data_IF_061430853439
#
_entry.id   IF_061430853439
#
_cell.length_a   1.000
_cell.length_b   1.000
_cell.length_c   1.000
_cell.angle_alpha   90.00
_cell.angle_beta   90.00
_cell.angle_gamma   90.00
#
_symmetry.space_group_name_H-M   'P 1'
#
loop_
_entity.id
_entity.type
_entity.pdbx_description
1 polymer ?
#
# COMPACT_ATOMS: atom_id res chain seq x y z
N UNK A 1 -44.65 1.87 8.09
CA UNK A 1 -44.04 2.63 7.52
C UNK A 1 -42.65 3.10 7.72
N UNK A 2 -42.64 1.88 9.35
CA UNK A 2 -41.05 2.33 9.92
C UNK A 2 -40.22 1.02 9.99
N UNK A 3 -40.87 -0.78 9.21
CA UNK A 3 -40.02 -1.29 8.58
C UNK A 3 -39.45 -1.53 7.57
N UNK A 4 -40.07 -0.68 6.68
CA UNK A 4 -39.43 -1.04 5.26
C UNK A 4 -38.49 0.20 5.24
N UNK A 5 -38.01 1.17 6.19
CA UNK A 5 -36.87 2.16 6.31
C UNK A 5 -35.23 1.06 6.80
N UNK A 6 -36.07 -0.18 7.99
CA UNK A 6 -35.51 -1.07 8.63
C UNK A 6 -34.44 -2.08 7.13
N UNK A 7 -35.83 -2.95 6.31
CA UNK A 7 -35.45 -3.21 5.43
C UNK A 7 -33.97 -2.63 4.28
N UNK A 8 -34.51 -1.31 4.07
CA UNK A 8 -33.57 -0.25 3.33
C UNK A 8 -32.52 -0.67 3.93
N UNK A 9 -32.08 -0.29 5.10
CA UNK A 9 -30.97 -0.04 5.76
C UNK A 9 -30.68 -1.40 5.84
N UNK A 10 -30.32 -2.21 6.24
CA UNK A 10 -30.37 -3.77 5.98
C UNK A 10 -29.68 -4.03 4.51
N UNK A 11 -30.42 -3.56 3.70
CA UNK A 11 -29.71 -3.86 2.06
C UNK A 11 -28.89 -2.94 1.51
N UNK A 12 -29.17 -1.72 2.66
CA UNK A 12 -27.84 -0.82 2.00
C UNK A 12 -26.36 -1.46 2.74
N UNK A 13 -26.67 -1.97 3.88
CA UNK A 13 -25.53 -2.80 4.28
C UNK A 13 -24.93 -3.41 3.95
N UNK A 14 -25.54 -4.27 3.03
CA UNK A 14 -24.91 -5.50 2.32
C UNK A 14 -24.39 -5.60 1.20
N UNK A 15 -24.79 -4.54 0.52
CA UNK A 15 -24.37 -3.81 -0.88
C UNK A 15 -22.67 -3.52 -0.84
N UNK A 16 -21.83 -3.61 0.64
CA UNK A 16 -20.49 -2.58 0.61
C UNK A 16 -19.58 -4.13 0.53
N UNK A 17 -19.51 -5.56 0.25
CA UNK A 17 -19.13 -6.63 0.31
C UNK A 17 -19.63 -7.17 -1.19
N UNK A 18 -18.19 -5.97 -2.27
CA UNK A 18 -18.84 -6.71 -3.33
C UNK A 18 -17.90 -8.60 -3.22
N UNK A 19 -18.54 -9.28 -3.77
CA UNK A 19 -17.82 -10.97 -3.54
C UNK A 19 -16.79 -11.10 -4.60
N UNK A 20 -15.97 -11.50 -3.75
CA UNK A 20 -14.59 -12.30 -4.73
C UNK A 20 -15.12 -13.28 -5.79
N UNK A 21 -14.66 -13.40 -6.78
CA UNK A 21 -15.34 -14.16 -7.86
C UNK A 21 -13.71 -14.95 -8.50
N UNK A 22 -13.81 -16.00 -8.80
CA UNK A 22 -12.85 -16.58 -10.11
C UNK A 22 -12.66 -15.61 -11.24
N UNK A 23 -11.64 -15.70 -11.49
CA UNK A 23 -11.18 -15.04 -12.78
C UNK A 23 -11.02 -15.40 -14.00
N UNK A 24 -12.00 -15.99 -14.98
CA UNK A 24 -11.60 -16.74 -15.51
C UNK A 24 -10.36 -16.45 -16.83
N UNK A 25 -9.92 -17.72 -17.85
CA UNK A 25 -8.89 -17.42 -18.59
C UNK A 25 -9.36 -16.57 -19.36
N UNK A 26 -9.07 -15.32 -20.12
CA UNK A 26 -9.05 -14.70 -21.21
C UNK A 26 -9.20 -13.08 -20.62
N UNK A 27 -9.88 -13.29 -19.26
CA UNK A 27 -10.74 -12.06 -18.44
C UNK A 27 -9.03 -10.72 -18.46
N UNK A 28 -9.92 -9.73 -18.42
CA UNK A 28 -9.11 -8.37 -19.01
C UNK A 28 -8.33 -8.10 -17.23
N UNK A 29 -9.30 -8.44 -16.17
CA UNK A 29 -8.29 -8.26 -14.57
C UNK A 29 -7.57 -9.06 -14.37
N UNK A 30 -7.76 -10.45 -14.92
CA UNK A 30 -6.52 -11.67 -14.95
C UNK A 30 -5.77 -10.90 -15.63
N UNK A 31 -5.71 -10.55 -16.81
CA UNK A 31 -4.52 -10.15 -17.08
C UNK A 31 -3.78 -8.88 -16.68
N UNK A 32 -4.78 -7.71 -16.24
CA UNK A 32 -3.84 -6.57 -15.50
C UNK A 32 -3.17 -7.44 -14.06
N UNK A 33 -4.24 -7.77 -13.54
CA UNK A 33 -3.15 -8.60 -12.25
C UNK A 33 -1.93 -9.17 -12.88
N UNK A 34 -1.70 -10.18 -13.58
CA UNK A 34 -0.85 -10.33 -13.88
C UNK A 34 0.33 -9.93 -14.48
N UNK A 35 0.22 -8.59 -15.17
CA UNK A 35 0.83 -7.81 -15.57
C UNK A 35 1.33 -6.73 -14.82
N UNK A 36 0.51 -6.50 -13.97
CA UNK A 36 1.05 -5.45 -12.65
C UNK A 36 2.27 -6.77 -11.41
N UNK A 37 1.65 -7.34 -11.27
CA UNK A 37 2.45 -8.65 -10.59
C UNK A 37 4.20 -8.73 -11.20
N UNK A 38 3.95 -8.67 -12.45
CA UNK A 38 4.91 -8.97 -13.49
C UNK A 38 6.00 -7.66 -13.61
N UNK A 39 5.46 -6.87 -13.28
CA UNK A 39 5.99 -5.40 -13.26
C UNK A 39 6.91 -5.09 -11.90
N UNK A 40 5.81 -5.98 -11.11
CA UNK A 40 6.41 -5.48 -9.28
C UNK A 40 7.84 -6.54 -9.71
N UNK A 41 8.18 -7.98 -9.88
CA UNK A 41 8.98 -8.75 -9.82
C UNK A 41 9.68 -8.09 -10.92
N UNK A 42 9.97 -7.27 -11.87
CA UNK A 42 10.99 -7.05 -12.98
C UNK A 42 10.86 -8.38 -14.03
N UNK A 43 9.79 -9.56 -14.05
CA UNK A 43 9.88 -9.91 -14.88
C UNK A 43 9.30 -9.99 -16.57
N UNK A 44 9.92 -9.17 -17.23
CA UNK A 44 9.37 -8.74 -18.70
C UNK A 44 8.85 -9.86 -19.66
N UNK A 45 9.68 -10.82 -19.67
CA UNK A 45 9.24 -12.26 -20.40
C UNK A 45 8.22 -13.33 -19.48
N UNK A 46 7.84 -12.98 -18.07
CA UNK A 46 7.24 -14.13 -17.42
C UNK A 46 5.58 -14.52 -17.90
N UNK A 47 5.14 -15.07 -17.91
CA UNK A 47 3.74 -16.08 -17.99
C UNK A 47 3.52 -16.34 -17.07
N UNK A 48 2.46 -15.79 -15.82
CA UNK A 48 2.19 -16.63 -14.61
C UNK A 48 1.53 -17.44 -14.66
N UNK A 49 1.47 -19.06 -14.71
CA UNK A 49 0.71 -20.09 -14.50
C UNK A 49 -0.31 -19.68 -13.37
N UNK A 50 -1.16 -18.79 -13.52
CA UNK A 50 -1.87 -19.12 -12.07
C UNK A 50 -3.19 -20.42 -11.85
N UNK A 51 -2.82 -20.99 -10.42
CA UNK A 51 -3.91 -21.73 -9.81
C UNK A 51 -4.70 -21.48 -9.70
N UNK A 52 -4.74 -20.05 -9.04
CA UNK A 52 -6.03 -19.57 -8.17
C UNK A 52 -5.93 -18.20 -8.41
N UNK A 53 -6.96 -17.65 -8.87
CA UNK A 53 -7.12 -15.92 -9.27
C UNK A 53 -8.29 -15.73 -8.78
N UNK A 54 -8.94 -15.10 -8.36
CA UNK A 54 -9.86 -14.08 -7.85
C UNK A 54 -10.26 -13.30 -6.65
N UNK A 55 -10.83 -12.38 -7.84
CA UNK A 55 -10.89 -10.74 -7.18
C UNK A 55 -12.08 -10.01 -7.60
N UNK A 56 -12.50 -9.00 -6.86
CA UNK A 56 -13.40 -7.53 -7.12
C UNK A 56 -12.55 -6.81 -7.64
N UNK A 57 -13.33 -5.56 -7.74
CA UNK A 57 -13.02 -3.88 -7.86
C UNK A 57 -11.79 -3.62 -7.58
N UNK A 58 -11.78 -4.12 -5.97
CA UNK A 58 -10.65 -3.58 -5.42
C UNK A 58 -9.80 -4.93 -4.73
N UNK A 59 -9.98 -5.82 -4.20
CA UNK A 59 -8.50 -6.59 -3.77
C UNK A 59 -9.08 -7.93 -5.03
N UNK A 60 -7.99 -8.72 -4.85
CA UNK A 60 -7.34 -9.94 -5.16
C UNK A 60 -6.79 -11.13 -4.69
N UNK A 61 -6.85 -12.25 -4.93
CA UNK A 61 -6.17 -13.02 -4.62
C UNK A 61 -5.41 -13.94 -5.37
N UNK A 62 -3.93 -13.60 -5.56
CA UNK A 62 -3.42 -14.90 -6.40
C UNK A 62 -2.33 -16.30 -5.90
N UNK A 63 -2.32 -16.94 -6.44
CA UNK A 63 -1.42 -17.98 -6.83
C UNK A 63 -1.22 -18.68 -7.77
N UNK A 64 0.18 -19.19 -8.01
CA UNK A 64 0.70 -19.49 -8.93
C UNK A 64 2.46 -19.61 -9.22
N UNK A 65 2.89 -20.08 -10.41
CA UNK A 65 4.42 -19.98 -10.33
C UNK A 65 4.47 -18.92 -12.06
N UNK A 66 6.12 -19.18 -12.52
CA UNK A 66 6.36 -18.65 -13.82
C UNK A 66 6.71 -19.38 -14.78
N UNK A 67 6.18 -19.14 -15.87
CA UNK A 67 6.93 -19.50 -16.73
C UNK A 67 7.63 -18.81 -17.80
N UNK A 68 8.55 -19.41 -18.76
CA UNK A 68 9.20 -18.77 -19.73
C UNK A 68 8.12 -18.78 -21.07
N UNK A 69 8.49 -17.76 -21.90
CA UNK A 69 7.29 -18.32 -23.08
C UNK A 69 7.21 -19.23 -24.10
N UNK A 70 8.40 -20.53 -23.11
CA UNK A 70 8.17 -21.51 -23.77
C UNK A 70 7.81 -22.63 -23.13
N UNK A 71 6.67 -22.11 -22.79
CA UNK A 71 6.16 -22.99 -20.86
C UNK A 71 6.64 -23.46 -20.10
N UNK A 72 7.98 -23.47 -20.13
CA UNK A 72 8.71 -23.95 -19.28
C UNK A 72 8.76 -23.22 -17.91
N UNK A 73 8.77 -23.90 -16.69
CA UNK A 73 8.62 -23.38 -15.13
C UNK A 73 9.66 -22.70 -15.04
N UNK A 74 10.10 -21.23 -14.16
CA UNK A 74 11.11 -20.98 -14.41
C UNK A 74 11.73 -20.95 -13.14
N UNK A 75 13.37 -21.35 -12.85
CA UNK A 75 13.93 -21.32 -11.29
C UNK A 75 14.77 -19.97 -11.09
N UNK A 76 14.75 -20.55 -9.84
CA UNK A 76 15.61 -19.30 -9.36
C UNK A 76 17.49 -19.87 -9.28
N UNK A 77 18.33 -19.21 -8.93
CA UNK A 77 19.75 -19.72 -9.53
C UNK A 77 20.02 -20.30 -8.40
N UNK A 78 19.55 -21.42 -7.41
CA UNK A 78 19.27 -22.65 -6.91
C UNK A 78 18.83 -23.88 -7.58
N UNK A 79 17.95 -23.57 -8.59
CA UNK A 79 16.77 -24.45 -9.21
C UNK A 79 15.45 -24.80 -8.20
N UNK A 80 14.94 -24.02 -7.65
CA UNK A 80 14.22 -23.78 -6.77
C UNK A 80 13.07 -22.76 -7.39
N UNK A 81 12.10 -23.53 -7.23
CA UNK A 81 10.68 -22.32 -7.91
C UNK A 81 10.34 -21.30 -7.04
N UNK A 82 9.94 -20.22 -7.29
CA UNK A 82 9.25 -19.45 -6.20
C UNK A 82 7.63 -19.16 -6.80
N UNK A 83 7.06 -19.76 -5.99
CA UNK A 83 5.57 -19.52 -5.46
C UNK A 83 5.22 -18.11 -5.15
N UNK A 84 4.26 -17.60 -6.39
CA UNK A 84 4.04 -16.36 -5.82
C UNK A 84 2.38 -16.68 -5.51
N UNK A 85 2.24 -16.45 -3.95
CA UNK A 85 0.67 -16.41 -3.03
C UNK A 85 0.64 -15.77 -1.96
N UNK A 86 0.03 -14.25 -3.01
CA UNK A 86 -0.37 -12.77 -2.69
C UNK A 86 -1.88 -12.55 -2.40
N UNK A 87 -1.85 -11.57 -1.33
CA UNK A 87 -3.08 -10.67 -1.67
C UNK A 87 -2.56 -9.42 -2.33
N UNK A 88 -3.58 -8.83 -3.48
CA UNK A 88 -3.64 -7.58 -3.70
C UNK A 88 -4.18 -6.59 -3.94
N UNK A 89 -4.33 -5.49 -4.15
CA UNK A 89 -5.14 -4.48 -3.90
C UNK A 89 -5.09 -3.50 -4.96
N UNK A 90 -6.00 -2.93 -5.61
CA UNK A 90 -6.29 -1.74 -6.43
C UNK A 90 -5.26 -0.76 -5.59
N UNK A 91 -4.15 0.09 -6.08
CA UNK A 91 -3.71 0.91 -5.18
C UNK A 91 -3.52 1.96 -5.85
N UNK A 92 -2.11 3.14 -6.33
CA UNK A 92 -2.62 4.37 -6.51
C UNK A 92 -2.71 3.85 -8.14
N UNK A 93 -3.36 5.27 -8.73
CA UNK A 93 -3.48 5.11 -10.26
C UNK A 93 -3.72 3.82 -10.75
N UNK A 94 -4.93 3.20 -10.25
CA UNK A 94 -5.42 1.86 -10.48
C UNK A 94 -4.85 0.44 -11.30
N UNK A 95 -3.81 0.73 -10.53
CA UNK A 95 -2.56 -0.22 -10.51
C UNK A 95 -2.79 -1.63 -9.41
N UNK A 96 -2.82 -2.62 -9.90
CA UNK A 96 -2.45 -4.01 -8.66
C UNK A 96 -1.41 -3.68 -8.25
N UNK A 97 -1.08 -4.00 -6.70
CA UNK A 97 0.08 -3.78 -6.38
C UNK A 97 -0.04 -5.06 -5.17
N UNK A 98 1.32 -5.80 -4.94
CA UNK A 98 0.89 -6.88 -3.64
C UNK A 98 0.56 -6.46 -2.51
N UNK A 99 -0.42 -6.58 -1.36
CA UNK A 99 -0.08 -5.82 -0.06
C UNK A 99 -0.42 -7.03 1.16
N UNK A 100 -0.27 -8.23 0.88
CA UNK A 100 0.09 -9.43 1.49
C UNK A 100 1.17 -10.48 1.19
N UNK A 101 2.27 -10.81 1.23
CA UNK A 101 3.01 -12.29 0.46
C UNK A 101 2.89 -13.35 1.45
N UNK A 102 2.40 -14.26 1.06
CA UNK A 102 3.10 -15.90 1.80
C UNK A 102 3.60 -16.38 0.57
N UNK A 103 4.70 -15.91 -0.12
CA UNK A 103 5.53 -16.58 -0.93
C UNK A 103 6.60 -17.47 -0.56
N UNK A 104 6.95 -18.52 -1.71
CA UNK A 104 7.74 -19.69 -0.68
C UNK A 104 8.58 -19.87 -1.75
N UNK A 105 9.53 -20.49 -1.56
CA UNK A 105 10.61 -21.36 -2.75
C UNK A 105 10.34 -22.76 -2.62
N UNK A 106 9.89 -23.85 -3.49
CA UNK A 106 9.63 -24.89 -3.67
C UNK A 106 10.33 -26.16 -4.72
N UNK A 107 10.91 -27.20 -4.36
CA UNK A 107 11.80 -27.93 -5.07
C UNK A 107 11.00 -28.24 -6.31
N UNK A 108 9.42 -28.31 -6.63
CA UNK A 108 9.04 -28.60 -7.69
C UNK A 108 7.53 -28.33 -7.79
N UNK A 109 7.37 -28.18 -9.16
CA UNK A 109 6.02 -27.33 -9.32
C UNK A 109 4.42 -28.22 -9.05
N UNK A 110 4.61 -29.76 -8.63
CA UNK A 110 4.22 -30.41 -8.15
C UNK A 110 3.99 -30.13 -6.59
N UNK A 111 4.93 -29.46 -6.14
CA UNK A 111 4.64 -29.02 -4.43
C UNK A 111 4.02 -27.85 -4.33
N UNK A 112 3.12 -26.92 -5.38
CA UNK A 112 2.28 -25.64 -5.78
C UNK A 112 1.34 -25.81 -4.47
N UNK A 113 0.96 -25.60 -3.47
CA UNK A 113 0.42 -25.38 -2.00
C UNK A 113 -0.03 -24.11 -1.82
N UNK A 114 -1.21 -23.21 -2.13
CA UNK A 114 -0.94 -21.87 -1.97
C UNK A 114 -2.05 -21.86 -0.20
N UNK A 115 -1.70 -20.81 0.02
CA UNK A 115 -2.36 -20.61 1.46
C UNK A 115 -3.24 -20.69 1.41
N UNK A 116 -4.75 -20.16 0.35
CA UNK A 116 -5.97 -20.37 0.10
C UNK A 116 -6.22 -21.97 -0.72
N UNK A 117 -5.91 -22.94 -0.35
CA UNK A 117 -6.05 -24.17 -1.38
C UNK A 117 -7.58 -23.74 -1.96
N UNK A 118 -7.62 -24.55 -2.92
CA UNK A 118 -8.61 -24.35 -3.77
C UNK A 118 -10.61 -24.51 -3.05
N UNK A 119 -10.39 -25.20 -2.05
CA UNK A 119 -11.61 -25.76 -1.47
C UNK A 119 -11.96 -24.40 0.12
N UNK A 120 -11.25 -23.24 0.12
CA UNK A 120 -11.09 -22.14 0.90
C UNK A 120 -12.02 -21.78 0.48
N UNK A 121 -13.31 -21.09 0.80
CA UNK A 121 -13.60 -19.78 0.09
C UNK A 121 -13.21 -18.48 0.68
N UNK A 122 -13.18 -17.84 -0.25
CA UNK A 122 -12.34 -16.51 -0.14
C UNK A 122 -13.16 -15.36 -0.30
N UNK A 123 -13.59 -14.53 0.42
CA UNK A 123 -14.23 -13.34 0.78
C UNK A 123 -13.31 -11.85 0.83
N UNK A 124 -13.78 -11.02 0.23
CA UNK A 124 -13.45 -9.69 0.59
C UNK A 124 -13.12 -9.18 2.24
N UNK A 125 -13.49 -9.61 3.20
CA UNK A 125 -14.01 -9.10 4.39
C UNK A 125 -12.38 -10.21 4.85
N UNK A 126 -12.23 -11.71 4.16
CA UNK A 126 -11.15 -12.83 4.54
C UNK A 126 -9.87 -11.76 4.49
N UNK A 127 -9.65 -11.46 3.45
CA UNK A 127 -8.76 -10.59 2.44
C UNK A 127 -8.14 -9.55 3.00
N UNK A 128 -9.26 -8.54 3.38
CA UNK A 128 -9.24 -7.67 3.95
C UNK A 128 -8.53 -7.45 5.45
N UNK A 129 -9.20 -8.22 6.23
CA UNK A 129 -8.46 -9.00 7.68
C UNK A 129 -7.01 -9.44 7.44
N UNK A 130 -6.23 -10.02 6.22
CA UNK A 130 -5.04 -10.39 6.56
C UNK A 130 -4.55 -9.09 6.39
N UNK A 131 -4.78 -8.04 5.19
CA UNK A 131 -4.50 -6.96 4.72
C UNK A 131 -4.30 -5.90 6.03
N UNK A 132 -5.04 -6.17 6.68
CA UNK A 132 -4.81 -5.26 8.22
C UNK A 132 -3.88 -5.82 9.46
N UNK A 133 -3.91 -6.99 8.75
CA UNK A 133 -2.94 -7.84 10.11
C UNK A 133 -1.98 -7.97 9.50
N UNK A 134 -1.26 -7.96 8.53
CA UNK A 134 -0.24 -8.32 8.17
C UNK A 134 0.75 -7.33 6.69
N UNK A 135 -0.21 -6.70 6.33
CA UNK A 135 0.02 -5.76 4.81
C UNK A 135 0.61 -4.39 4.88
N UNK A 136 0.98 -4.25 5.93
CA UNK A 136 1.90 -2.77 6.52
C UNK A 136 3.23 -3.22 6.60
N UNK A 137 3.81 -4.52 7.01
CA UNK A 137 5.13 -4.85 6.87
C UNK A 137 5.92 -4.24 5.93
N UNK A 138 5.27 -4.89 4.71
CA UNK A 138 6.24 -4.27 3.74
C UNK A 138 6.29 -3.16 2.35
N UNK A 139 4.90 -3.03 2.57
CA UNK A 139 4.27 -2.74 1.21
C UNK A 139 3.70 -1.02 1.75
N UNK A 140 3.80 -0.01 1.40
CA UNK A 140 3.05 0.97 1.68
C UNK A 140 1.57 1.05 1.43
N UNK A 141 0.88 0.97 2.66
CA UNK A 141 -0.16 1.02 2.36
C UNK A 141 -1.05 2.56 2.74
N UNK A 142 -2.18 3.07 1.87
CA UNK A 142 -2.89 4.00 2.63
C UNK A 142 -3.83 3.91 3.83
N UNK A 143 -3.32 5.27 4.22
CA UNK A 143 -3.43 5.54 5.56
C UNK A 143 -4.81 6.73 5.82
N UNK A 144 -5.81 5.92 6.02
CA UNK A 144 -7.41 6.36 6.02
C UNK A 144 -7.44 7.25 6.98
N UNK A 145 -8.19 8.53 6.68
CA UNK A 145 -8.44 9.83 7.67
C UNK A 145 -8.78 9.34 9.11
N UNK A 146 -9.58 8.43 9.40
CA UNK A 146 -10.27 8.04 10.72
C UNK A 146 -9.26 6.37 11.46
N UNK A 147 -8.17 6.45 10.70
CA UNK A 147 -6.89 5.74 10.90
C UNK A 147 -6.09 6.54 11.76
N UNK A 148 -6.31 5.86 13.69
CA UNK A 148 -5.39 6.28 14.65
C UNK A 148 -3.70 6.79 14.13
N UNK A 149 -3.06 5.92 13.46
CA UNK A 149 -1.74 5.94 12.73
C UNK A 149 -1.71 7.40 11.69
N UNK A 150 -2.75 7.72 11.76
CA UNK A 150 -1.97 8.97 10.90
C UNK A 150 -2.33 9.96 11.62
N UNK A 151 -2.62 9.89 12.87
CA UNK A 151 -2.63 11.21 13.49
C UNK A 151 -0.99 10.77 14.11
N UNK A 152 -0.78 9.83 14.69
CA UNK A 152 0.86 9.53 14.65
C UNK A 152 1.90 10.01 14.04
N UNK A 153 1.48 9.80 12.72
CA UNK A 153 2.29 10.07 11.59
C UNK A 153 2.34 11.79 11.33
N UNK A 154 1.31 12.17 11.49
CA UNK A 154 1.41 14.04 11.61
C UNK A 154 1.79 14.48 12.83
N UNK A 155 1.67 14.00 13.49
CA UNK A 155 2.33 14.14 14.41
C UNK A 155 3.65 14.15 14.55
N UNK A 156 4.23 12.96 14.41
CA UNK A 156 5.59 13.40 13.63
C UNK A 156 6.02 14.54 12.77
N UNK A 157 5.56 14.43 11.65
CA UNK A 157 5.66 15.27 10.64
C UNK A 157 5.33 16.78 11.21
N UNK A 158 4.78 17.26 12.44
CA UNK A 158 4.76 18.41 12.99
C UNK A 158 5.77 18.65 14.01
N UNK A 159 6.37 17.67 14.69
CA UNK A 159 7.51 17.51 15.62
C UNK A 159 8.99 18.67 14.50
N UNK A 160 8.69 17.73 13.32
CA UNK A 160 10.15 17.76 12.82
C UNK A 160 9.74 19.14 11.65
N UNK A 161 8.75 19.67 11.39
CA UNK A 161 8.07 20.07 10.43
C UNK A 161 8.95 21.91 10.83
N UNK A 162 9.65 23.06 10.33
CA UNK A 162 10.14 24.27 10.80
C UNK A 162 9.64 24.99 9.75
N UNK A 163 8.59 26.09 10.27
CA UNK A 163 7.96 27.03 9.57
C UNK A 163 7.56 28.04 10.82
N UNK A 164 6.13 29.13 10.00
CA UNK A 164 6.00 30.17 11.26
C UNK A 164 5.54 30.07 12.19
N UNK A 165 4.76 28.79 12.07
CA UNK A 165 3.90 28.18 13.60
C UNK A 165 4.68 27.15 14.50
N UNK A 166 5.99 27.06 13.84
CA UNK A 166 6.90 26.29 15.21
C UNK A 166 8.34 27.23 15.36
N UNK A 167 7.88 28.34 14.89
CA UNK A 167 8.94 28.99 15.29
C UNK A 167 8.70 30.58 15.45
N UNK A 168 7.85 31.01 15.74
CA UNK A 168 6.95 32.40 16.60
C UNK A 168 6.48 31.95 17.90
N UNK A 169 7.75 31.61 19.16
CA UNK A 169 7.19 32.07 20.49
C UNK A 169 7.10 33.39 20.29
N UNK A 170 5.59 33.86 20.58
CA UNK A 170 5.15 35.27 20.99
C UNK A 170 4.00 34.96 21.70
N UNK A 171 3.84 34.83 23.30
CA UNK A 171 2.82 35.28 24.26
C UNK A 171 1.32 34.44 24.16
N UNK A 172 1.47 33.33 23.82
CA UNK A 172 0.39 32.40 23.17
C UNK A 172 0.62 31.27 22.69
N UNK A 173 -0.48 30.02 23.27
CA UNK A 173 0.23 28.52 22.28
C UNK A 173 0.26 28.62 21.21
N UNK A 174 1.20 28.33 20.84
CA UNK A 174 1.49 27.72 19.31
C UNK A 174 0.08 27.42 18.36
N UNK A 175 -0.26 28.26 17.39
CA UNK A 175 -1.14 27.24 16.44
C UNK A 175 -0.20 26.32 15.94
N UNK A 176 -0.62 25.05 16.53
CA UNK A 176 -0.72 23.78 15.94
C UNK A 176 -0.60 23.79 14.14
N UNK A 177 0.37 23.31 13.30
CA UNK A 177 0.34 23.20 12.15
C UNK A 177 -0.62 22.47 11.45
N UNK A 178 -1.39 22.59 10.88
CA UNK A 178 -2.28 21.73 9.87
C UNK A 178 -1.61 21.15 8.94
N UNK A 179 -2.11 20.21 8.16
CA UNK A 179 -1.32 19.61 6.93
C UNK A 179 -2.70 19.00 6.30
N UNK A 180 -2.85 19.67 4.93
CA UNK A 180 -3.66 19.25 4.03
C UNK A 180 -2.96 18.07 3.49
N UNK A 181 -3.62 17.02 3.30
CA UNK A 181 -2.96 15.49 3.27
C UNK A 181 -3.11 15.43 1.67
N UNK A 182 -2.53 15.44 0.58
CA UNK A 182 -3.05 15.01 -0.70
C UNK A 182 -2.83 12.92 -1.14
N UNK A 183 -2.08 12.79 -0.07
CA UNK A 183 -1.34 11.54 -0.11
C UNK A 183 -0.68 11.21 0.96
N UNK A 184 -1.27 9.75 1.57
CA UNK A 184 -0.23 9.18 2.81
C UNK A 184 -0.47 7.35 2.81
N UNK A 185 0.78 6.92 3.08
CA UNK A 185 0.82 5.62 3.35
C UNK A 185 1.51 5.25 4.04
N UNK A 186 1.91 4.07 4.49
CA UNK A 186 2.68 3.67 5.52
C UNK A 186 3.33 2.11 5.69
N UNK A 187 4.20 1.76 5.83
CA UNK A 187 4.46 0.29 5.75
C UNK A 187 4.81 0.11 7.70
N UNK A 188 5.35 -0.77 8.49
CA UNK A 188 5.29 -0.95 9.66
C UNK A 188 6.78 0.33 10.30
N UNK A 189 7.94 0.65 9.27
CA UNK A 189 8.88 1.55 10.05
C UNK A 189 8.73 2.44 8.60
N UNK A 190 7.98 2.88 8.10
CA UNK A 190 8.53 3.78 7.07
C UNK A 190 6.88 4.72 6.57
N UNK A 191 6.75 5.83 6.70
CA UNK A 191 5.68 6.66 6.23
C UNK A 191 6.13 7.35 5.12
N UNK A 192 5.30 7.19 3.84
CA UNK A 192 5.52 8.78 2.81
C UNK A 192 4.24 9.31 3.54
N UNK A 193 4.79 11.04 3.09
CA UNK A 193 3.40 11.82 3.17
C UNK A 193 3.53 13.01 1.76
N UNK A 194 2.54 13.34 1.47
CA UNK A 194 2.39 14.17 0.01
C UNK A 194 1.08 15.22 0.54
N UNK A 195 1.27 16.58 0.38
CA UNK A 195 0.20 17.53 0.92
C UNK A 195 1.12 18.70 0.95
N UNK A 196 0.43 19.80 1.56
CA UNK A 196 0.72 21.38 2.36
C UNK A 196 0.40 21.75 3.12
N UNK A 197 1.47 22.11 4.41
CA UNK A 197 0.69 22.87 5.31
C UNK A 197 -0.29 24.33 5.24
N UNK A 198 -0.95 24.16 6.47
CA UNK A 198 -1.99 25.10 6.53
C UNK A 198 -1.84 25.85 7.85
N UNK A 199 -2.75 27.45 7.82
CA UNK A 199 -2.03 27.81 8.89
C UNK A 199 -1.07 28.70 9.38
N UNK A 200 0.02 28.01 8.31
CA UNK A 200 1.17 29.06 8.04
C UNK A 200 0.93 30.11 6.71
N UNK A 201 1.49 31.76 7.29
CA UNK A 201 2.20 32.50 6.57
C UNK A 201 3.23 31.69 5.43
N UNK A 202 3.42 31.85 4.38
CA UNK A 202 3.96 31.75 2.97
C UNK A 202 5.40 31.81 4.00
N UNK A 203 6.43 31.04 4.10
CA UNK A 203 7.82 30.74 4.47
C UNK A 203 8.45 32.01 3.15
N UNK A 204 9.44 32.65 4.21
CA UNK A 204 10.96 33.52 3.84
C UNK A 204 11.73 32.24 3.42
N UNK A 205 11.62 31.29 3.94
CA UNK A 205 12.87 30.50 3.64
C UNK A 205 11.99 29.23 2.23
N UNK A 206 12.33 29.80 1.00
CA UNK A 206 12.16 28.67 -0.26
C UNK A 206 11.55 27.60 -0.47
N UNK A 207 10.90 27.63 -1.07
CA UNK A 207 9.96 26.37 -1.77
C UNK A 207 10.16 25.56 -2.92
N UNK A 208 10.94 24.89 -3.16
CA UNK A 208 11.21 24.40 -4.45
C UNK A 208 10.23 23.62 -4.74
N UNK A 209 8.94 23.98 -5.01
CA UNK A 209 8.14 23.65 -5.94
C UNK A 209 7.32 24.87 -6.29
N UNK A 210 6.51 24.66 -7.17
CA UNK A 210 5.25 25.84 -7.85
C UNK A 210 4.21 25.89 -6.98
N UNK A 211 4.14 25.07 -5.75
CA UNK A 211 3.03 24.62 -5.36
C UNK A 211 3.02 24.31 -3.63
N UNK A 212 4.44 25.00 -3.24
CA UNK A 212 4.27 24.81 -1.84
C UNK A 212 4.47 22.87 -0.77
N UNK A 213 4.27 22.41 -1.93
CA UNK A 213 3.86 20.72 -1.18
C UNK A 213 5.15 20.15 -0.80
N UNK A 214 4.79 19.44 0.34
CA UNK A 214 5.81 19.00 1.07
C UNK A 214 5.73 17.44 0.57
N UNK A 215 7.03 17.07 0.18
CA UNK A 215 7.18 15.70 -0.26
C UNK A 215 8.14 14.65 1.01
N UNK A 216 7.46 13.82 1.64
CA UNK A 216 8.30 13.34 3.19
C UNK A 216 7.92 11.78 3.33
N UNK A 217 9.64 11.54 3.54
CA UNK A 217 9.74 10.06 3.66
C UNK A 217 9.77 10.09 5.55
N UNK A 218 9.11 9.22 6.76
CA UNK A 218 9.14 9.56 8.25
C UNK A 218 9.20 7.69 8.07
N UNK A 219 10.51 8.05 9.01
CA UNK A 219 10.64 6.31 9.59
C UNK A 219 10.39 6.24 11.44
N UNK A 220 9.88 5.27 11.65
CA UNK A 220 9.89 4.60 12.91
C UNK A 220 10.45 4.65 13.83
N UNK A 221 10.87 5.51 14.49
CA UNK A 221 11.80 5.02 15.35
C UNK A 221 11.69 5.96 17.25
N UNK A 222 11.40 5.49 17.96
CA UNK A 222 10.11 4.83 18.65
C UNK A 222 8.80 5.29 18.46
N UNK A 223 8.78 7.03 17.93
CA UNK A 223 7.76 7.63 17.37
C UNK A 223 8.22 7.91 15.55
N UNK A 224 7.58 8.58 15.05
CA UNK A 224 7.69 8.82 13.73
C UNK A 224 8.46 10.05 13.39
N UNK A 225 9.75 9.87 13.02
CA UNK A 225 10.56 11.03 12.58
C UNK A 225 10.89 11.14 10.77
N UNK A 226 11.10 12.44 10.56
CA UNK A 226 11.68 12.26 9.22
C UNK A 226 13.07 12.11 8.97
N UNK A 227 13.13 11.16 7.94
CA UNK A 227 13.82 10.39 6.99
C UNK A 227 14.98 11.33 6.64
N UNK A 228 16.05 11.56 6.82
CA UNK A 228 16.70 12.23 6.30
C UNK A 228 17.19 12.10 4.32
N UNK A 229 16.26 12.91 3.46
CA UNK A 229 16.48 12.69 2.26
C UNK A 229 17.60 11.54 1.69
N UNK A 230 17.58 10.66 1.05
CA UNK A 230 19.08 10.05 0.33
C UNK A 230 19.13 11.18 -0.71
N UNK A 231 20.46 11.62 -0.68
CA UNK A 231 20.36 13.28 -1.84
C UNK A 231 20.37 14.61 -1.21
N UNK A 232 20.94 14.37 -0.37
CA UNK A 232 21.92 15.61 -0.09
C UNK A 232 22.93 15.46 1.37
N UNK A 233 24.05 15.30 0.69
CA UNK A 233 25.06 15.22 2.26
C UNK A 233 25.17 16.78 3.07
N UNK A 234 25.50 16.39 3.59
CA UNK A 234 25.87 17.98 5.29
C UNK A 234 26.31 18.52 4.25
N UNK A 235 26.56 19.71 3.38
CA UNK A 235 27.22 20.75 3.17
C UNK A 235 27.89 20.91 4.33
N UNK A 236 29.16 20.99 4.41
CA UNK A 236 29.89 21.68 5.19
C UNK A 236 29.59 22.02 6.72
N UNK A 237 30.36 21.09 7.52
CA UNK A 237 30.72 21.42 9.01
C UNK A 237 32.04 22.03 8.55
N UNK A 238 32.47 23.19 8.53
CA UNK A 238 33.75 23.89 8.59
C UNK A 238 33.85 25.19 9.35
N UNK A 239 34.32 24.63 10.67
CA UNK A 239 34.76 26.00 11.79
C UNK A 239 34.02 27.02 12.17
#
# INVERSE_FOLDING_TARGET
MRYYLFLLLIICQNTFAEEIKPLPQGDTWRKYIALSLRDEEGLEDGLFNLRRIEANSSIAYVCGLIKDKNDNFLTDGQNQYHLYDRVMAIGYRWSWGSVVRFDKTIASPQDVHCHYGKNVPLTSALLREQVAAQGRKNICQPVKASDPLRSDILNGLRASYIGDSNSLTLNGPLPTVKFIVEDLCATENYAYFLGKATGDKTSFFIHDDANNRLRVVLKKIPGWRVAPAAGKQPADTTI
#
